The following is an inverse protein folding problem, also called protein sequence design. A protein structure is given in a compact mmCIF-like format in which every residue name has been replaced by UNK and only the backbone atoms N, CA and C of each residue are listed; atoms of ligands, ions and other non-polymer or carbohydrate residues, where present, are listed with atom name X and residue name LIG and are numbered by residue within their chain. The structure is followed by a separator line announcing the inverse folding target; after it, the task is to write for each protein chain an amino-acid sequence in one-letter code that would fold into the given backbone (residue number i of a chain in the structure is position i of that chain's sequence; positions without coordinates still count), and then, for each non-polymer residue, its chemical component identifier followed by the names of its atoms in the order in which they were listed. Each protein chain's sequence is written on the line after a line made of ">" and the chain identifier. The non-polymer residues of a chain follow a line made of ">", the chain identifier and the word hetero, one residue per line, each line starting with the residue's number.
data_IF_710496697731
#
_entry.id   IF_710496697731
#
_cell.length_a   1.000
_cell.length_b   1.000
_cell.length_c   1.000
_cell.angle_alpha   90.00
_cell.angle_beta   90.00
_cell.angle_gamma   90.00
#
_symmetry.space_group_name_H-M   'P 1'
#
loop_
_entity.id
_entity.type
_entity.pdbx_description
1 polymer ?
#
# COMPACT_ATOMS: atom_id res chain seq x y z
N UNK A 1 -4.29 31.75 -21.98
CA UNK A 1 -3.61 31.74 -23.74
C UNK A 1 -3.72 29.73 -24.09
N UNK A 2 -4.55 29.13 -23.90
CA UNK A 2 -4.48 27.60 -24.06
C UNK A 2 -3.81 26.75 -25.30
N UNK A 3 -3.64 27.94 -26.48
CA UNK A 3 -3.08 27.70 -27.53
C UNK A 3 -1.38 27.26 -27.06
N UNK A 4 -0.44 27.02 -26.35
CA UNK A 4 1.26 26.78 -26.30
C UNK A 4 1.30 25.51 -26.17
N UNK A 5 1.88 25.17 -27.37
CA UNK A 5 2.46 23.31 -27.33
C UNK A 5 3.46 23.32 -26.27
N UNK A 6 4.12 24.00 -25.82
CA UNK A 6 5.42 24.34 -24.60
C UNK A 6 4.85 24.65 -23.25
N UNK A 7 4.31 23.88 -22.27
CA UNK A 7 4.05 24.32 -21.24
C UNK A 7 4.88 23.62 -20.02
N UNK A 8 6.31 23.70 -20.06
CA UNK A 8 7.18 22.97 -19.04
C UNK A 8 7.28 24.45 -18.21
N UNK A 9 7.39 25.60 -18.55
CA UNK A 9 7.29 26.79 -17.62
C UNK A 9 6.06 27.23 -17.07
N UNK A 10 5.09 26.87 -17.30
CA UNK A 10 4.11 26.66 -16.71
C UNK A 10 3.83 25.75 -14.84
N UNK A 11 4.71 24.70 -14.91
CA UNK A 11 5.51 23.94 -13.93
C UNK A 11 6.08 24.93 -12.94
N UNK A 12 5.08 25.51 -11.54
CA UNK A 12 6.73 26.02 -10.70
C UNK A 12 7.39 25.00 -9.70
N UNK A 13 6.80 23.76 -9.17
CA UNK A 13 7.59 22.75 -8.43
C UNK A 13 6.50 21.34 -8.74
N UNK A 14 7.74 20.22 -8.88
CA UNK A 14 7.39 19.06 -9.33
C UNK A 14 8.04 18.26 -7.58
N UNK A 15 6.82 17.48 -7.12
CA UNK A 15 7.56 16.38 -6.24
C UNK A 15 6.85 15.04 -5.86
N UNK A 16 7.15 13.96 -5.10
CA UNK A 16 6.59 12.43 -5.29
C UNK A 16 7.51 11.90 -3.75
N UNK A 17 6.35 11.08 -3.69
CA UNK A 17 6.80 9.88 -2.36
C UNK A 17 6.29 8.56 -3.33
N UNK A 18 7.10 7.58 -2.94
CA UNK A 18 6.91 6.03 -3.57
C UNK A 18 6.02 5.65 -2.68
N UNK A 19 4.88 6.21 -2.12
CA UNK A 19 3.70 5.50 -1.57
C UNK A 19 2.42 5.30 -1.96
N UNK A 20 2.59 4.60 -2.81
CA UNK A 20 1.52 3.65 -4.09
C UNK A 20 0.59 3.13 -3.24
N UNK A 21 -0.82 2.79 -3.58
CA UNK A 21 -1.66 2.35 -3.20
C UNK A 21 -1.29 0.50 -2.57
N UNK A 22 -0.44 0.08 -2.71
CA UNK A 22 0.54 -0.90 -2.61
C UNK A 22 0.88 -1.08 -0.96
N UNK A 23 1.28 0.36 -0.71
CA UNK A 23 1.79 0.27 0.74
C UNK A 23 0.91 0.33 1.43
N UNK A 24 -0.21 0.99 0.87
CA UNK A 24 -1.27 0.44 2.33
C UNK A 24 -1.76 -1.19 2.39
N UNK A 25 -1.87 -1.55 1.64
CA UNK A 25 -2.08 -2.67 1.31
C UNK A 25 -1.11 -3.89 1.98
N UNK A 26 0.37 -3.68 2.44
CA UNK A 26 1.54 -3.64 2.86
C UNK A 26 0.92 -3.43 4.03
N UNK A 27 0.77 -2.76 4.32
CA UNK A 27 0.28 -1.88 6.11
C UNK A 27 -0.87 -2.88 6.72
N UNK A 28 -2.10 -3.50 5.96
CA UNK A 28 -2.57 -4.65 5.93
C UNK A 28 -2.44 -5.53 6.30
N UNK A 29 -1.77 -6.08 5.48
CA UNK A 29 -0.98 -7.51 5.09
C UNK A 29 0.02 -7.43 6.42
N UNK A 30 1.32 -6.40 6.72
CA UNK A 30 2.19 -6.32 8.06
C UNK A 30 1.26 -6.74 9.65
N UNK A 31 -0.06 -5.70 9.70
CA UNK A 31 -0.31 -5.20 11.06
C UNK A 31 -1.31 -6.05 11.40
N UNK A 32 -2.26 -6.83 10.39
CA UNK A 32 -3.40 -7.38 10.70
C UNK A 32 -3.51 -8.98 9.81
N UNK A 33 -2.55 -9.15 8.88
CA UNK A 33 -2.68 -10.34 7.81
C UNK A 33 -1.38 -11.26 8.57
N UNK A 34 -0.24 -10.65 8.27
CA UNK A 34 0.88 -11.70 8.47
C UNK A 34 1.14 -12.43 9.71
N UNK A 35 0.19 -12.30 11.03
CA UNK A 35 0.12 -12.52 12.07
C UNK A 35 -0.59 -14.46 11.72
N UNK A 36 -1.08 -14.51 11.22
CA UNK A 36 -1.75 -16.03 10.09
C UNK A 36 -0.88 -16.79 9.82
N UNK A 37 0.61 -15.72 9.27
CA UNK A 37 1.67 -16.38 8.54
C UNK A 37 3.57 -16.73 9.52
N UNK A 38 3.03 -16.43 10.62
CA UNK A 38 4.68 -16.56 11.38
C UNK A 38 4.70 -15.28 11.87
N UNK A 39 4.27 -13.76 11.84
CA UNK A 39 4.58 -12.37 12.55
C UNK A 39 4.60 -12.89 14.17
N UNK A 40 5.47 -12.65 14.67
CA UNK A 40 4.84 -12.91 16.03
C UNK A 40 5.14 -14.02 16.77
N UNK A 41 5.67 -15.14 15.73
CA UNK A 41 5.86 -16.57 16.18
C UNK A 41 7.53 -16.80 16.44
N UNK A 42 7.67 -17.63 17.57
CA UNK A 42 8.67 -18.12 17.78
C UNK A 42 9.69 -19.51 17.38
N UNK A 43 10.78 -19.94 17.41
CA UNK A 43 10.77 -21.54 17.27
C UNK A 43 11.75 -21.87 17.96
N UNK A 44 12.50 -22.94 18.57
CA UNK A 44 13.39 -23.42 19.54
C UNK A 44 14.65 -23.77 18.01
N UNK A 45 15.82 -23.31 18.51
CA UNK A 45 16.94 -23.29 17.79
C UNK A 45 17.46 -24.80 18.10
N UNK A 46 18.26 -25.17 17.08
CA UNK A 46 18.70 -25.94 17.25
C UNK A 46 20.03 -26.39 18.03
N UNK A 47 19.52 -27.33 18.74
CA UNK A 47 20.14 -27.74 19.98
C UNK A 47 20.08 -26.99 21.15
N UNK A 48 19.64 -26.00 21.14
CA UNK A 48 19.03 -24.92 22.25
C UNK A 48 17.88 -24.71 23.01
N UNK A 49 17.34 -24.48 24.19
CA UNK A 49 15.65 -24.17 24.10
C UNK A 49 15.46 -22.93 24.05
N UNK A 50 16.57 -22.17 23.73
CA UNK A 50 16.40 -20.39 23.40
C UNK A 50 15.37 -20.49 22.16
N UNK A 51 14.28 -19.44 22.53
CA UNK A 51 13.29 -19.15 21.21
C UNK A 51 13.80 -17.93 20.58
N UNK A 52 13.71 -17.79 19.14
CA UNK A 52 14.28 -17.31 18.07
C UNK A 52 13.02 -16.59 17.47
N UNK A 53 12.95 -15.68 17.26
CA UNK A 53 12.05 -14.88 16.21
C UNK A 53 11.97 -15.54 14.70
N UNK A 54 10.94 -15.60 14.05
CA UNK A 54 10.98 -15.64 12.38
C UNK A 54 11.61 -14.99 11.74
N UNK A 55 12.93 -14.93 10.62
CA UNK A 55 13.13 -13.83 10.11
C UNK A 55 12.48 -12.88 9.18
N UNK A 56 12.52 -11.85 9.97
CA UNK A 56 11.95 -10.60 9.32
C UNK A 56 11.94 -10.31 7.70
N UNK A 57 12.79 -10.83 7.46
CA UNK A 57 13.02 -10.90 5.81
C UNK A 57 11.88 -11.98 5.03
N UNK A 58 11.81 -13.00 5.74
CA UNK A 58 10.25 -13.62 5.37
C UNK A 58 9.23 -12.55 5.29
N UNK A 59 9.12 -12.13 6.31
CA UNK A 59 7.61 -11.38 6.57
C UNK A 59 7.72 -10.13 5.80
N UNK A 60 8.83 -9.54 5.91
CA UNK A 60 9.10 -8.54 5.03
C UNK A 60 8.04 -8.90 3.39
N UNK A 61 9.02 -9.85 2.70
CA UNK A 61 8.88 -10.29 1.45
C UNK A 61 7.35 -10.73 1.46
N UNK A 62 6.21 -11.71 2.21
CA UNK A 62 5.47 -11.94 2.47
C UNK A 62 4.57 -10.27 1.97
N UNK A 63 4.90 -9.29 2.87
CA UNK A 63 4.39 -7.77 2.49
C UNK A 63 4.10 -7.30 0.95
N UNK A 64 5.26 -8.09 0.46
CA UNK A 64 5.07 -7.36 -1.12
C UNK A 64 5.08 -8.68 -1.93
N UNK A 65 3.37 -8.47 -2.30
CA UNK A 65 2.77 -9.35 -3.19
C UNK A 65 3.97 -9.71 -4.35
N UNK A 66 4.52 -8.86 -5.08
CA UNK A 66 5.17 -9.39 -6.15
C UNK A 66 6.74 -9.74 -5.80
N UNK A 67 6.82 -10.04 -5.02
CA UNK A 67 8.35 -10.38 -3.96
C UNK A 67 8.11 -12.00 -3.26
N UNK A 68 7.07 -12.10 -2.95
CA UNK A 68 6.43 -13.32 -2.26
C UNK A 68 6.91 -15.12 -3.09
N UNK A 69 6.93 -14.54 -4.78
CA UNK A 69 7.33 -15.94 -5.29
C UNK A 69 8.98 -15.94 -5.21
N UNK A 70 9.80 -14.89 -4.64
CA UNK A 70 10.79 -15.36 -3.79
C UNK A 70 10.81 -16.42 -2.73
N UNK A 71 10.14 -15.92 -1.94
CA UNK A 71 10.05 -17.10 -0.71
C UNK A 71 9.80 -18.80 -1.14
N UNK A 72 9.75 -18.85 -2.63
CA UNK A 72 9.65 -20.57 -3.15
C UNK A 72 11.02 -21.01 -3.45
N UNK A 73 12.11 -20.07 -3.42
CA UNK A 73 13.38 -20.70 -3.05
C UNK A 73 13.65 -21.17 -2.78
N UNK A 74 14.50 -22.57 -3.19
CA UNK A 74 14.64 -23.56 -2.01
C UNK A 74 15.36 -23.76 -0.93
N UNK A 75 16.34 -23.23 -1.12
CA UNK A 75 16.88 -22.53 0.35
C UNK A 75 15.90 -21.96 1.57
N UNK A 76 14.59 -21.13 1.22
CA UNK A 76 14.05 -20.47 2.01
C UNK A 76 13.24 -21.16 2.28
N UNK A 77 12.46 -22.70 1.44
CA UNK A 77 11.26 -23.11 1.66
C UNK A 77 11.72 -24.16 2.48
N UNK A 78 13.77 -24.66 2.61
CA UNK A 78 14.35 -25.72 3.63
C UNK A 78 13.91 -24.97 5.10
N UNK A 79 14.69 -23.27 5.01
CA UNK A 79 14.28 -22.77 6.26
C UNK A 79 12.73 -22.96 6.79
N UNK A 80 12.12 -22.56 6.00
CA UNK A 80 10.37 -22.32 6.55
C UNK A 80 10.14 -23.92 7.09
N UNK A 81 10.46 -24.85 6.24
CA UNK A 81 10.11 -26.44 7.37
C UNK A 81 10.69 -26.38 8.04
N UNK A 82 12.38 -26.23 9.04
CA UNK A 82 13.01 -26.39 9.77
C UNK A 82 12.33 -25.34 10.79
N UNK A 83 11.79 -24.55 10.51
CA UNK A 83 11.15 -23.40 11.49
C UNK A 83 9.79 -23.89 12.00
N UNK A 84 9.28 -24.39 11.34
CA UNK A 84 7.48 -25.41 11.24
C UNK A 84 7.87 -26.52 12.52
N UNK A 85 9.17 -27.14 12.48
CA UNK A 85 9.03 -28.28 13.27
C UNK A 85 9.24 -28.05 14.86
N UNK A 86 9.68 -26.54 15.06
CA UNK A 86 10.30 -26.29 16.26
C UNK A 86 9.42 -24.81 16.27
N UNK A 87 8.30 -24.28 15.85
CA UNK A 87 7.94 -23.49 16.10
C UNK A 87 6.70 -23.62 17.32
N UNK A 88 6.56 -22.45 17.94
CA UNK A 88 5.49 -22.34 19.15
C UNK A 88 4.07 -22.39 18.16
N UNK A 89 4.12 -21.55 17.11
CA UNK A 89 2.39 -22.05 16.65
C UNK A 89 3.15 -22.87 15.12
N UNK A 90 2.76 -24.05 15.04
CA UNK A 90 2.75 -24.13 13.85
C UNK A 90 2.20 -24.57 12.61
N UNK A 91 1.12 -23.87 13.21
CA UNK A 91 -0.34 -24.15 12.09
C UNK A 91 -0.15 -22.21 11.20
N UNK A 92 0.43 -21.36 11.57
CA UNK A 92 1.21 -20.34 11.33
C UNK A 92 1.77 -20.43 10.06
N UNK A 93 2.59 -21.39 10.26
CA UNK A 93 3.78 -21.65 9.06
C UNK A 93 3.39 -22.57 8.10
N UNK A 94 2.51 -23.62 8.82
CA UNK A 94 1.77 -24.42 7.36
C UNK A 94 1.00 -23.64 6.59
N UNK A 95 0.09 -22.13 7.21
CA UNK A 95 -0.58 -21.80 6.15
C UNK A 95 0.60 -20.79 5.32
N UNK A 96 1.71 -20.37 5.69
CA UNK A 96 2.74 -19.38 4.87
C UNK A 96 3.18 -20.44 4.22
N UNK A 97 3.59 -22.21 4.27
CA UNK A 97 4.03 -23.05 3.22
C UNK A 97 2.53 -23.00 1.88
N UNK A 98 1.51 -22.93 2.82
CA UNK A 98 0.27 -23.18 1.68
C UNK A 98 0.47 -21.93 0.78
N UNK A 99 0.30 -20.76 1.86
CA UNK A 99 0.27 -19.88 0.69
C UNK A 99 1.53 -19.45 0.06
N UNK A 100 2.73 -19.92 -0.02
CA UNK A 100 3.98 -19.73 -1.43
C UNK A 100 4.06 -20.89 -2.03
N UNK A 101 3.21 -22.41 -1.45
CA UNK A 101 3.16 -23.41 -2.29
C UNK A 101 2.09 -22.76 -3.62
N UNK A 102 1.24 -22.83 -3.53
CA UNK A 102 -0.17 -22.33 -4.12
C UNK A 102 -0.13 -20.89 -5.09
N UNK A 103 0.52 -20.14 -4.85
CA UNK A 103 0.82 -18.62 -5.38
C UNK A 103 -0.36 -18.44 -4.94
N UNK A 104 -0.81 -18.18 -4.19
CA UNK A 104 -2.38 -17.57 -3.19
C UNK A 104 -2.03 -16.33 -2.61
N UNK A 105 -0.76 -15.64 -2.73
CA UNK A 105 -0.44 -14.37 -2.34
C UNK A 105 -0.92 -13.91 -3.38
N UNK A 106 -1.24 -13.21 -4.25
CA UNK A 106 -2.05 -12.26 -5.22
C UNK A 106 -3.35 -12.24 -4.81
N UNK A 107 -4.01 -13.37 -4.34
CA UNK A 107 -5.77 -13.58 -4.03
C UNK A 107 -5.81 -12.87 -3.04
N UNK A 108 -4.96 -13.25 -1.80
CA UNK A 108 -4.83 -12.71 -0.60
C UNK A 108 -4.52 -11.09 -0.43
N UNK A 109 -3.66 -10.42 -1.33
CA UNK A 109 -3.53 -9.44 -1.87
C UNK A 109 -4.75 -8.66 -2.49
N UNK A 110 -5.51 -9.17 -3.06
CA UNK A 110 -6.79 -8.66 -4.19
C UNK A 110 -7.94 -8.82 -2.82
N UNK A 111 -7.82 -9.35 -1.35
CA UNK A 111 -8.81 -9.42 -0.29
C UNK A 111 -8.53 -8.14 0.41
N UNK A 112 -6.94 -8.02 0.89
CA UNK A 112 -6.96 -6.56 1.37
C UNK A 112 -7.34 -5.35 0.80
N UNK A 113 -6.77 -5.41 -0.70
CA UNK A 113 -6.92 -4.47 -1.68
C UNK A 113 -8.79 -3.99 -1.41
N UNK A 114 -9.82 -4.90 -1.41
CA UNK A 114 -10.81 -5.01 -1.30
C UNK A 114 -11.38 -4.58 0.07
N UNK A 115 -11.05 -4.82 0.94
CA UNK A 115 -11.62 -4.27 2.82
C UNK A 115 -10.31 -2.99 2.49
N UNK A 116 -9.47 -2.81 1.95
CA UNK A 116 -9.50 -1.04 1.80
C UNK A 116 -9.82 -0.15 1.20
N UNK A 117 -10.65 -0.74 0.08
CA UNK A 117 -11.61 0.04 -0.44
C UNK A 117 -13.05 0.19 -0.16
N UNK A 118 -13.35 -0.65 0.66
CA UNK A 118 -14.84 -1.18 1.57
C UNK A 118 -14.34 0.23 2.82
N UNK A 119 -13.56 0.28 3.27
CA UNK A 119 -13.10 1.30 4.45
C UNK A 119 -13.38 2.60 3.63
N UNK A 120 -13.55 3.18 2.47
CA UNK A 120 -13.26 4.37 2.34
C UNK A 120 -14.41 5.04 1.84
N UNK A 121 -15.19 3.94 2.52
CA UNK A 121 -17.23 4.24 2.71
C UNK A 121 -17.32 3.71 3.98
N UNK A 122 -16.80 2.54 4.44
CA UNK A 122 -17.84 2.02 5.85
C UNK A 122 -16.80 2.28 6.70
N UNK A 123 -16.90 2.15 8.47
CA UNK A 123 -16.00 2.45 9.68
C UNK A 123 -15.22 0.76 9.79
N UNK A 124 -15.84 0.04 8.83
CA UNK A 124 -15.53 -1.36 9.77
C UNK A 124 -15.58 -2.11 8.12
N UNK A 125 -15.10 -2.87 8.06
CA UNK A 125 -14.91 -3.89 6.68
C UNK A 125 -14.06 -5.18 7.14
N UNK A 126 -14.10 -6.59 6.45
CA UNK A 126 -13.49 -7.92 6.73
C UNK A 126 -12.47 -8.41 5.89
N UNK A 127 -11.40 -8.42 5.93
CA UNK A 127 -9.91 -9.16 4.73
C UNK A 127 -10.51 -10.54 5.04
N UNK A 128 -11.67 -11.05 3.89
CA UNK A 128 -11.90 -12.86 3.77
C UNK A 128 -11.15 -13.22 2.93
N UNK A 129 -10.50 -14.23 3.29
CA UNK A 129 -9.89 -15.32 2.26
C UNK A 129 -10.00 -16.52 2.55
N UNK A 130 -10.52 -17.22 1.65
CA UNK A 130 -10.78 -18.66 2.12
C UNK A 130 -10.17 -19.38 0.55
N UNK A 131 -9.42 -20.39 0.97
CA UNK A 131 -8.44 -21.29 -0.18
C UNK A 131 -7.81 -22.74 0.87
N UNK A 132 -8.64 -23.72 -0.08
CA UNK A 132 -8.30 -24.80 0.85
C UNK A 132 -8.75 -24.92 2.25
N UNK A 133 -7.48 -25.40 3.35
CA UNK A 133 -8.06 -25.22 4.53
C UNK A 133 -7.37 -23.58 5.06
N UNK A 134 -7.26 -23.26 4.40
CA UNK A 134 -7.10 -21.48 5.42
C UNK A 134 -8.23 -20.93 4.80
N UNK A 135 -8.80 -20.43 5.99
CA UNK A 135 -9.81 -19.36 5.99
C UNK A 135 -9.28 -18.33 6.90
N UNK A 136 -9.45 -17.07 6.49
CA UNK A 136 -8.88 -15.55 7.27
C UNK A 136 -10.04 -15.19 7.34
N UNK A 137 -10.82 -14.90 8.00
CA UNK A 137 -11.50 -13.35 8.30
C UNK A 137 -11.25 -12.44 9.37
N UNK A 138 -10.37 -11.24 9.08
CA UNK A 138 -9.73 -10.39 10.30
C UNK A 138 -10.68 -9.05 9.83
N UNK A 139 -11.27 -8.69 10.79
CA UNK A 139 -11.67 -7.57 10.76
C UNK A 139 -10.92 -5.83 10.64
N UNK A 140 -11.15 -5.40 10.15
CA UNK A 140 -10.31 -3.94 10.07
C UNK A 140 -11.16 -2.80 10.00
N UNK A 141 -10.90 -1.76 10.94
CA UNK A 141 -11.41 -0.71 11.41
C UNK A 141 -10.80 0.37 10.76
N UNK A 142 -11.34 1.37 9.88
CA UNK A 142 -11.06 2.82 9.70
C UNK A 142 -9.99 3.39 10.05
N UNK A 143 -10.47 3.70 11.75
CA UNK A 143 -9.44 4.31 12.47
C UNK A 143 -7.60 3.37 12.40
N UNK A 144 -8.29 1.85 13.19
CA UNK A 144 -6.85 1.03 12.44
C UNK A 144 -6.40 1.32 11.43
N UNK A 145 -7.14 1.16 10.38
CA UNK A 145 -6.30 1.34 8.98
C UNK A 145 -5.73 2.66 8.64
N UNK A 146 -5.94 3.96 9.84
CA UNK A 146 -4.98 5.02 9.10
C UNK A 146 -4.22 5.23 10.17
N UNK A 147 -4.35 4.53 11.57
CA UNK A 147 -3.26 4.83 12.50
C UNK A 147 -2.19 4.23 12.05
N UNK A 148 -2.44 2.58 11.60
CA UNK A 148 -1.12 2.08 11.03
C UNK A 148 -0.72 2.71 10.03
N UNK A 149 -1.07 3.61 8.96
CA UNK A 149 -0.87 4.50 8.08
C UNK A 149 -0.11 5.85 7.93
N UNK A 150 0.04 6.20 9.46
CA UNK A 150 0.27 7.22 10.15
C UNK A 150 1.66 7.81 9.55
N UNK A 151 2.62 6.90 9.25
CA UNK A 151 4.07 7.70 8.49
C UNK A 151 3.66 7.64 7.29
N UNK A 152 3.03 6.94 6.35
CA UNK A 152 2.76 7.17 4.62
C UNK A 152 1.79 8.28 4.67
N UNK A 153 1.15 8.67 5.37
CA UNK A 153 0.58 9.89 5.62
C UNK A 153 1.71 11.02 5.88
N UNK A 154 2.27 11.12 6.47
CA UNK A 154 3.45 11.82 6.65
C UNK A 154 3.86 12.56 5.88
N UNK A 155 4.65 11.21 5.85
CA UNK A 155 5.90 11.49 4.20
C UNK A 155 4.72 12.02 2.86
N UNK A 156 3.24 11.86 2.40
CA UNK A 156 2.75 12.04 1.55
C UNK A 156 2.58 13.99 2.11
N UNK A 157 2.11 14.17 3.35
CA UNK A 157 2.25 15.61 3.88
C UNK A 157 3.29 16.54 3.57
N UNK A 158 4.73 15.91 4.10
CA UNK A 158 6.49 16.73 3.65
C UNK A 158 6.42 16.85 2.43
N UNK A 159 6.01 16.01 1.48
CA UNK A 159 5.77 16.25 0.37
C UNK A 159 5.29 17.09 -0.36
N UNK A 160 3.81 17.19 -0.02
CA UNK A 160 3.03 18.31 -0.34
C UNK A 160 3.40 19.87 0.12
N UNK A 161 4.30 19.85 0.95
CA UNK A 161 4.46 21.17 1.47
C UNK A 161 5.89 21.19 1.03
N UNK A 162 6.93 20.86 0.46
CA UNK A 162 7.60 20.79 -0.15
C UNK A 162 7.70 21.58 -1.38
N UNK A 163 6.70 20.60 -2.23
CA UNK A 163 6.35 21.49 -3.19
C UNK A 163 5.79 22.34 -3.51
N UNK A 164 4.68 22.91 -2.51
CA UNK A 164 4.45 24.26 -2.35
C UNK A 164 5.24 25.30 -2.26
N UNK A 165 6.13 24.86 -1.23
CA UNK A 165 7.27 26.31 -0.42
C UNK A 165 8.31 26.24 -1.79
N UNK A 166 8.38 24.67 -3.11
CA UNK A 166 9.62 24.85 -4.01
C UNK A 166 8.34 25.93 -4.90
N UNK A 167 7.32 26.08 -5.07
CA UNK A 167 6.54 26.69 -5.92
C UNK A 167 6.73 28.13 -5.69
N UNK A 168 6.92 28.83 -4.46
CA UNK A 168 6.79 30.19 -4.19
C UNK A 168 5.63 30.85 -3.84
N UNK A 169 4.39 29.89 -4.19
CA UNK A 169 3.26 30.70 -4.15
C UNK A 169 2.83 30.19 -2.67
N UNK A 170 1.94 31.36 -2.37
CA UNK A 170 1.72 31.45 -0.89
C UNK A 170 0.24 30.29 -0.79
N UNK A 171 -0.06 29.42 -0.31
CA UNK A 171 -1.56 28.76 0.23
C UNK A 171 -2.59 29.18 -0.69
N UNK A 172 -2.68 30.75 -0.18
CA UNK A 172 -4.23 31.51 -0.62
C UNK A 172 -3.83 31.98 -2.12
N UNK A 173 -3.25 31.62 -3.00
CA UNK A 173 -3.21 31.40 -4.64
C UNK A 173 -3.26 30.34 -4.66
N UNK A 174 -3.54 29.67 -4.22
CA UNK A 174 -3.84 28.05 -4.74
C UNK A 174 -5.49 28.02 -5.22
N UNK A 175 -6.19 28.12 -6.12
CA UNK A 175 -7.16 28.06 -6.77
C UNK A 175 -8.17 26.70 -6.52
N UNK A 176 -7.36 25.98 -6.75
CA UNK A 176 -7.74 24.69 -7.33
C UNK A 176 -6.85 23.08 -6.93
N UNK A 177 -7.66 22.29 -6.42
CA UNK A 177 -6.69 21.13 -5.64
C UNK A 177 -7.31 19.68 -6.62
N UNK A 178 -6.42 19.19 -7.98
CA UNK A 178 -6.75 17.89 -8.24
C UNK A 178 -6.50 17.00 -7.72
N UNK A 179 -7.08 16.23 -7.27
CA UNK A 179 -7.27 14.64 -6.36
C UNK A 179 -6.98 13.90 -7.50
N UNK A 180 -5.80 13.02 -7.89
CA UNK A 180 -6.04 12.10 -8.78
C UNK A 180 -5.43 10.27 -8.02
N UNK A 181 -5.95 9.24 -8.59
CA UNK A 181 -5.91 7.98 -8.21
C UNK A 181 -6.80 7.56 -7.54
N UNK A 182 -6.94 5.89 -7.57
CA UNK A 182 -7.52 5.58 -6.56
C UNK A 182 -7.23 6.27 -4.98
N UNK A 183 -6.15 5.74 -4.65
CA UNK A 183 -5.37 6.26 -3.44
C UNK A 183 -6.17 7.33 -2.81
N UNK A 184 -6.81 8.65 -3.96
CA UNK A 184 -7.01 9.65 -3.32
C UNK A 184 -8.81 9.66 -2.76
N UNK A 185 -9.23 8.42 -2.94
CA UNK A 185 -10.44 8.36 -2.25
C UNK A 185 -10.59 7.73 -0.96
N UNK A 186 -9.41 7.87 -0.51
CA UNK A 186 -9.15 6.97 0.73
C UNK A 186 -9.25 8.54 1.66
N UNK A 187 -10.23 8.31 2.80
CA UNK A 187 -10.74 9.63 3.98
C UNK A 187 -9.93 10.58 4.37
N UNK A 188 -8.43 9.67 4.85
CA UNK A 188 -7.13 10.35 5.19
C UNK A 188 -6.99 10.93 4.29
N UNK A 189 -6.52 10.55 3.61
CA UNK A 189 -6.09 11.72 2.65
C UNK A 189 -6.66 12.68 2.04
N UNK A 190 -7.97 12.69 1.83
CA UNK A 190 -8.91 13.91 1.56
C UNK A 190 -8.64 14.60 2.40
N UNK A 191 -8.82 14.19 3.61
CA UNK A 191 -8.56 15.31 5.29
C UNK A 191 -7.54 15.79 4.95
N UNK A 192 -6.29 15.21 4.56
CA UNK A 192 -5.03 16.06 5.08
C UNK A 192 -5.01 17.16 3.32
N UNK A 193 -5.62 17.14 2.45
CA UNK A 193 -5.80 18.24 1.37
C UNK A 193 -6.53 18.63 1.81
N UNK A 194 -7.79 18.58 2.49
CA UNK A 194 -8.96 19.79 3.02
C UNK A 194 -8.60 20.52 4.10
N UNK A 195 -7.95 20.13 4.51
CA UNK A 195 -7.16 20.72 5.99
C UNK A 195 -6.27 22.00 5.72
N UNK A 196 -5.69 21.28 4.52
CA UNK A 196 -4.42 22.45 4.20
C UNK A 196 -5.15 23.41 2.48
N UNK A 197 -5.99 23.26 2.33
CA UNK A 197 -6.45 24.06 1.23
C UNK A 197 -8.26 24.44 0.96
N UNK A 198 -8.73 23.77 1.81
CA UNK A 198 -10.09 24.51 2.20
C UNK A 198 -10.56 23.14 1.20
N UNK A 199 -12.09 22.37 1.88
CA UNK A 199 -12.77 21.67 0.55
C UNK A 199 -13.29 22.14 -0.38
N UNK A 200 -13.16 23.41 -0.14
CA UNK A 200 -14.05 23.79 -1.37
C UNK A 200 -13.32 24.01 -2.68
N UNK A 201 -11.92 23.89 -2.73
CA UNK A 201 -10.82 24.06 -3.62
C UNK A 201 -10.61 22.80 -4.10
N UNK A 202 -11.14 21.31 -3.83
CA UNK A 202 -10.67 20.25 -3.89
C UNK A 202 -11.23 19.83 -5.01
N UNK A 203 -10.88 19.39 -6.20
CA UNK A 203 -11.86 18.48 -7.55
C UNK A 203 -11.47 16.80 -7.73
N UNK A 204 -12.72 16.72 -7.68
CA UNK A 204 -13.03 15.20 -7.86
C UNK A 204 -13.10 14.69 -9.07
N UNK A 205 -12.46 15.00 -10.02
CA UNK A 205 -12.78 15.18 -11.29
C UNK A 205 -11.91 13.64 -11.79
N UNK A 206 -13.15 12.74 -12.33
CA UNK A 206 -12.58 11.34 -12.61
C UNK A 206 -10.74 10.92 -13.31
N UNK A 207 -10.30 11.25 -12.08
CA UNK A 207 -8.85 10.90 -12.38
C UNK A 207 -8.48 9.89 -13.53
N UNK A 208 -9.21 8.51 -13.72
CA UNK A 208 -8.71 7.51 -14.61
C UNK A 208 -8.72 8.51 -16.45
N UNK A 209 -10.07 9.74 -16.51
CA UNK A 209 -10.27 9.75 -17.38
C UNK A 209 -9.03 11.05 -17.80
N UNK A 210 -8.86 11.91 -16.67
CA UNK A 210 -8.13 13.09 -16.98
C UNK A 210 -6.58 12.72 -17.33
N UNK A 211 -5.95 11.43 -16.46
CA UNK A 211 -4.94 11.13 -17.12
C UNK A 211 -4.39 10.34 -18.36
N UNK A 212 -5.65 9.84 -19.14
CA UNK A 212 -5.54 9.28 -19.78
C UNK A 212 -5.80 9.90 -21.10
N UNK A 213 -6.63 11.47 -21.09
CA UNK A 213 -6.81 11.94 -21.92
C UNK A 213 -5.84 13.39 -21.63
N UNK A 214 -5.20 13.61 -20.71
CA UNK A 214 -3.52 14.45 -21.01
C UNK A 214 -2.40 13.67 -21.40
N UNK A 215 -2.68 12.21 -21.11
CA UNK A 215 -1.64 11.63 -22.35
C UNK A 215 -1.78 11.51 -23.97
N UNK A 216 -3.13 11.39 -24.34
CA UNK A 216 -3.62 10.95 -25.42
C UNK A 216 -3.82 12.56 -26.26
N UNK A 217 -3.73 13.24 -25.68
CA UNK A 217 -3.71 14.79 -26.04
C UNK A 217 -2.37 15.29 -26.25
N UNK A 218 -1.02 14.91 -25.60
CA UNK A 218 0.18 15.13 -25.70
C UNK A 218 1.13 14.00 -26.50
N UNK A 219 0.26 13.20 -26.82
CA UNK A 219 1.27 12.44 -27.98
C UNK A 219 1.58 13.10 -29.29
N UNK A 220 0.76 13.85 -29.87
CA UNK A 220 0.95 14.61 -30.78
C UNK A 220 1.93 15.44 -31.00
N UNK A 221 2.63 15.37 -29.77
CA UNK A 221 3.87 16.43 -28.93
C UNK A 221 5.47 15.87 -29.59
N UNK A 222 5.37 14.37 -29.32
CA UNK A 222 6.61 13.26 -29.64
C UNK A 222 6.89 12.79 -30.86
N UNK A 223 6.39 13.21 -31.96
CA UNK A 223 5.63 12.09 -33.30
C UNK A 223 6.36 13.08 -34.36
N UNK A 224 6.62 14.67 -33.64
CA UNK A 224 7.14 15.76 -34.51
C UNK A 224 8.41 16.06 -33.92
N UNK A 225 8.98 15.62 -34.20
CA UNK A 225 10.72 15.81 -33.99
C UNK A 225 11.53 15.20 -35.35
#
# INVERSE_FOLDING_TARGET
>A
DFARSDRRSDVLSLGGVYTAGDKFDSQIMWERIAKYFGRGVRYKGMGKDELFDIPLSIIYTLCQWHRIPLLRARKTREQIRLIKHAATDKQAIENLEHLIGDNYGFFLFQSIEKAKCELSDQELSHVRFSERDLCIEEPVTRQAFEEMNGENLAKIAGCVDEVVRESGVPHSQIDTVFLTGGTSRIPMIRRLFEERFGAEKLENKNAFTSVAHGLGTSVPLFVAS
#
